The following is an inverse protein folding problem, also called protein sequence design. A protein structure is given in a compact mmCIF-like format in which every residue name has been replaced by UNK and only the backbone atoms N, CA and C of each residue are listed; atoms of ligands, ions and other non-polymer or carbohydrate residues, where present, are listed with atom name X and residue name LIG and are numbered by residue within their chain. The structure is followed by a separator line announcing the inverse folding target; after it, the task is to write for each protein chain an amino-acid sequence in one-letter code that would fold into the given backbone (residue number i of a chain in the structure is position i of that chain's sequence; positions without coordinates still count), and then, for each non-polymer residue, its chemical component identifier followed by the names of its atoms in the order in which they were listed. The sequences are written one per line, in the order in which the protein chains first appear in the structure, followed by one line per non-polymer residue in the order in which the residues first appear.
data_IF_611091945064
#
_entry.id   IF_611091945064
#
_cell.length_a   1.000
_cell.length_b   1.000
_cell.length_c   1.000
_cell.angle_alpha   90.00
_cell.angle_beta   90.00
_cell.angle_gamma   90.00
#
_symmetry.space_group_name_H-M   'P 1'
#
loop_
_entity.id
_entity.type
_entity.pdbx_description
1 polymer ?
#
# COMPACT_ATOMS: atom_id res chain seq x y z
N UNK A 1 11.17 -3.55 -3.22
CA UNK A 1 10.00 -4.41 -3.21
C UNK A 1 9.64 -4.92 -1.89
N UNK A 2 8.14 -4.75 -1.59
CA UNK A 2 7.85 -4.77 0.06
C UNK A 2 8.01 -6.26 0.61
N UNK A 3 9.16 -6.73 0.00
CA UNK A 3 9.30 -8.54 0.50
C UNK A 3 10.37 -8.21 2.33
N UNK A 4 10.82 -7.24 2.74
CA UNK A 4 11.33 -7.11 4.01
C UNK A 4 10.36 -5.86 4.80
N UNK A 5 8.89 -6.03 4.63
CA UNK A 5 8.59 -4.83 5.47
C UNK A 5 7.98 -5.38 6.57
N UNK A 6 7.06 -6.47 6.38
CA UNK A 6 6.07 -7.61 7.42
C UNK A 6 6.97 -9.01 7.53
N UNK A 7 7.27 -9.59 8.45
CA UNK A 7 8.22 -10.90 8.49
C UNK A 7 7.26 -11.60 9.68
N UNK A 8 7.26 -12.83 9.11
CA UNK A 8 6.22 -14.18 9.82
C UNK A 8 4.48 -14.32 9.31
N UNK A 9 4.68 -13.32 8.00
CA UNK A 9 3.48 -13.70 7.57
C UNK A 9 3.04 -15.01 6.34
N UNK A 10 2.06 -15.33 6.58
CA UNK A 10 1.82 -16.86 5.09
C UNK A 10 1.20 -16.02 3.76
N UNK A 11 1.21 -14.66 3.44
CA UNK A 11 0.70 -14.02 2.41
C UNK A 11 1.50 -14.86 1.11
N UNK A 12 0.60 -15.30 0.40
CA UNK A 12 1.31 -15.58 -0.99
C UNK A 12 2.07 -14.00 -2.01
N UNK A 13 3.52 -13.89 -1.69
CA UNK A 13 4.17 -12.80 -1.86
C UNK A 13 3.96 -12.68 -3.68
N UNK A 14 4.42 -14.23 -4.32
CA UNK A 14 4.27 -13.98 -5.88
C UNK A 14 3.10 -13.92 -6.57
N UNK A 15 1.73 -13.77 -5.92
CA UNK A 15 0.57 -13.36 -6.12
C UNK A 15 0.06 -11.70 -5.45
N UNK A 16 0.52 -11.35 -4.54
CA UNK A 16 0.66 -10.05 -4.47
C UNK A 16 1.64 -9.30 -4.82
N UNK A 17 2.64 -9.64 -5.44
CA UNK A 17 3.41 -8.63 -6.28
C UNK A 17 2.86 -8.85 -7.91
N UNK A 18 2.55 -10.33 -8.59
CA UNK A 18 1.90 -9.73 -9.79
C UNK A 18 0.60 -8.99 -9.63
N UNK A 19 0.08 -9.34 -8.53
CA UNK A 19 -0.84 -7.71 -8.55
C UNK A 19 -0.91 -6.62 -8.02
N UNK A 20 0.02 -6.37 -7.59
CA UNK A 20 0.37 -4.72 -7.61
C UNK A 20 -0.45 -4.67 -5.97
N UNK A 21 -0.56 -5.63 -4.99
CA UNK A 21 -0.60 -5.72 -3.78
C UNK A 21 0.22 -5.52 -2.99
N UNK A 22 0.23 -4.36 -2.01
CA UNK A 22 0.71 -3.84 -1.13
C UNK A 22 0.84 -4.50 0.30
N UNK A 23 1.86 -5.02 0.76
CA UNK A 23 1.50 -5.58 2.42
C UNK A 23 2.47 -4.58 3.24
N UNK A 24 1.55 -4.48 4.54
CA UNK A 24 1.97 -3.64 5.88
C UNK A 24 1.27 -4.04 7.30
N UNK A 25 1.88 -3.35 8.26
CA UNK A 25 1.49 -4.07 9.61
C UNK A 25 2.83 -4.94 10.43
N UNK A 26 2.25 -4.96 11.55
CA UNK A 26 3.20 -6.05 12.21
C UNK A 26 3.87 -7.38 11.96
N UNK A 27 2.92 -7.74 11.45
CA UNK A 27 3.40 -9.62 10.97
C UNK A 27 2.70 -10.58 11.76
N UNK A 28 3.01 -11.63 12.28
CA UNK A 28 2.22 -12.76 13.28
C UNK A 28 2.70 -11.81 14.86
N UNK A 29 1.94 -11.75 15.50
CA UNK A 29 2.41 -11.50 17.01
C UNK A 29 1.80 -12.83 17.87
N UNK A 30 3.26 -13.26 18.64
CA UNK A 30 3.23 -14.07 19.57
C UNK A 30 2.25 -15.75 19.38
N UNK A 31 2.91 -15.65 17.64
CA UNK A 31 2.74 -17.24 17.40
C UNK A 31 0.84 -17.27 16.95
N UNK A 32 -0.01 -15.89 17.62
CA UNK A 32 -1.29 -16.45 17.36
C UNK A 32 -1.97 -16.10 15.89
N UNK A 33 -2.18 -14.76 16.32
CA UNK A 33 -2.84 -13.66 14.87
C UNK A 33 -1.77 -12.73 14.20
N UNK A 34 -1.88 -13.26 13.06
CA UNK A 34 -1.17 -12.20 11.93
C UNK A 34 -1.98 -10.66 11.57
N UNK A 35 -1.48 -9.65 11.49
CA UNK A 35 -2.12 -8.30 11.95
C UNK A 35 -1.11 -7.53 10.35
N UNK A 36 -2.03 -7.74 9.82
CA UNK A 36 -1.09 -7.05 8.54
C UNK A 36 -2.37 -6.41 7.50
N UNK A 37 -2.19 -5.76 6.34
CA UNK A 37 -2.79 -4.79 5.68
C UNK A 37 -2.44 -5.29 4.17
N UNK A 38 -3.20 -5.38 3.63
CA UNK A 38 -3.19 -6.00 2.18
C UNK A 38 -4.27 -5.05 1.25
N UNK A 39 -3.10 -4.09 0.27
CA UNK A 39 -3.84 -2.47 0.33
C UNK A 39 -3.56 -2.23 -1.73
N UNK A 40 -4.35 -2.11 -2.15
CA UNK A 40 -3.91 -1.84 -3.64
C UNK A 40 -4.92 -0.32 -4.05
N UNK A 41 -4.19 0.48 -4.52
CA UNK A 41 -4.80 1.41 -5.37
C UNK A 41 -5.07 1.68 -6.71
N UNK A 42 -6.00 2.03 -6.94
CA UNK A 42 -6.39 2.89 -8.57
C UNK A 42 -5.99 3.69 -9.15
N UNK A 43 -5.62 4.00 -10.51
CA UNK A 43 -5.22 5.67 -10.75
C UNK A 43 -6.37 5.93 -10.84
N UNK A 44 -5.99 7.37 -10.57
CA UNK A 44 -6.99 8.44 -10.94
C UNK A 44 -7.87 8.34 -11.80
N UNK A 45 -9.25 8.46 -11.20
CA UNK A 45 -10.47 8.35 -11.74
C UNK A 45 -11.39 9.31 -11.88
N UNK A 46 -11.70 10.40 -11.48
CA UNK A 46 -12.44 11.37 -11.25
C UNK A 46 -11.27 12.49 -11.08
N UNK A 47 -10.74 13.50 -11.94
CA UNK A 47 -9.51 14.47 -11.24
C UNK A 47 -8.74 14.02 -10.56
N UNK A 48 -8.22 14.69 -9.21
CA UNK A 48 -7.34 13.66 -8.95
C UNK A 48 -7.93 12.92 -7.59
N UNK A 49 -9.35 12.22 -7.53
CA UNK A 49 -9.87 11.55 -6.93
C UNK A 49 -9.15 9.93 -7.54
N UNK A 50 -8.64 8.82 -6.87
CA UNK A 50 -8.70 7.56 -6.35
C UNK A 50 -9.39 6.64 -5.02
N UNK A 51 -9.32 5.40 -5.55
CA UNK A 51 -9.94 4.83 -5.17
C UNK A 51 -8.96 3.86 -4.09
N UNK A 52 -8.89 3.22 -2.95
CA UNK A 52 -8.47 2.24 -2.40
C UNK A 52 -9.09 0.84 -1.88
N UNK A 53 -8.69 -0.25 -2.78
CA UNK A 53 -9.10 -1.71 -1.79
C UNK A 53 -8.10 -1.66 -1.04
N UNK A 54 -8.81 -2.66 0.36
CA UNK A 54 -8.06 -2.84 1.84
C UNK A 54 -8.70 -3.98 1.55
N UNK A 55 -7.93 -4.91 2.36
CA UNK A 55 -8.07 -6.18 3.15
C UNK A 55 -7.21 -6.45 4.62
N UNK A 56 -8.03 -5.93 5.39
CA UNK A 56 -7.47 -5.87 7.01
C UNK A 56 -7.44 -7.63 7.70
N UNK A 57 -7.04 -7.91 7.78
CA UNK A 57 -6.29 -9.35 9.04
C UNK A 57 -5.77 -9.13 10.04
N UNK A 58 -6.68 -8.94 11.38
CA UNK A 58 -6.33 -8.36 12.06
C UNK A 58 -5.57 -6.89 12.69
N UNK A 59 -5.31 -6.25 11.84
CA UNK A 59 -4.95 -4.95 11.57
C UNK A 59 -6.29 -3.35 11.60
N UNK A 60 -6.04 -2.98 12.02
CA UNK A 60 -6.76 -1.27 12.33
C UNK A 60 -6.47 -0.52 11.71
N UNK A 61 -5.32 -0.34 11.70
CA UNK A 61 -4.15 0.90 11.67
C UNK A 61 -4.37 1.18 9.94
N UNK A 62 -3.77 1.66 9.90
CA UNK A 62 -3.97 2.99 8.03
C UNK A 62 -2.51 2.36 6.75
N UNK A 63 -1.87 1.68 7.73
CA UNK A 63 -0.59 1.42 6.58
C UNK A 63 0.02 2.68 6.48
N UNK A 64 0.40 3.91 7.20
CA UNK A 64 1.09 4.67 6.62
C UNK A 64 2.46 4.59 5.70
N UNK A 65 3.20 3.58 5.40
CA UNK A 65 4.01 3.57 4.84
C UNK A 65 3.48 3.00 3.22
N UNK A 66 2.88 2.58 2.87
CA UNK A 66 1.77 2.93 1.88
C UNK A 66 1.65 3.76 1.31
N UNK A 67 0.43 5.29 2.22
CA UNK A 67 0.09 6.10 2.16
C UNK A 67 1.80 6.98 1.10
N UNK A 68 2.43 7.22 2.16
CA UNK A 68 3.37 8.10 1.73
C UNK A 68 4.22 7.35 0.52
N UNK A 69 4.35 6.07 0.20
CA UNK A 69 4.77 5.75 -1.12
C UNK A 69 3.72 5.92 -2.60
N UNK A 70 2.54 6.45 -2.32
CA UNK A 70 1.46 6.15 -3.05
C UNK A 70 1.68 7.69 -3.04
N UNK A 71 1.53 8.72 -1.77
CA UNK A 71 1.51 10.36 -2.45
C UNK A 71 2.60 10.51 -3.12
N UNK A 72 3.66 10.41 -2.97
CA UNK A 72 4.87 10.85 -3.39
C UNK A 72 4.75 10.25 -5.14
N UNK A 73 4.38 8.97 -5.37
CA UNK A 73 3.96 8.96 -6.69
C UNK A 73 3.27 9.08 -7.75
N UNK A 74 2.29 10.15 -6.83
CA UNK A 74 0.94 10.55 -7.03
C UNK A 74 1.35 12.24 -7.64
N UNK A 75 2.02 12.67 -6.49
CA UNK A 75 2.44 14.05 -6.78
C UNK A 75 3.85 13.92 -7.95
N UNK A 76 4.73 12.73 -8.19
CA UNK A 76 5.44 12.94 -9.37
C UNK A 76 4.71 13.25 -10.24
N UNK A 77 3.50 12.21 -10.25
CA UNK A 77 2.44 11.83 -12.02
C UNK A 77 2.10 13.80 -12.13
N UNK A 78 1.22 14.18 -10.81
CA UNK A 78 0.85 15.46 -10.84
C UNK A 78 1.99 16.74 -11.76
N UNK A 79 3.31 16.61 -11.16
CA UNK A 79 4.53 17.52 -11.59
C UNK A 79 4.80 16.98 -13.54
N UNK A 80 4.78 15.93 -13.53
CA UNK A 80 5.04 15.42 -14.89
C UNK A 80 3.78 15.65 -15.74
N UNK A 81 2.45 16.56 -15.51
CA UNK A 81 1.69 16.73 -16.28
C UNK A 81 1.55 17.73 -16.14
N UNK A 82 2.66 18.64 -15.32
CA UNK A 82 2.47 19.94 -15.09
C UNK A 82 1.23 21.01 -14.54
N UNK A 83 0.62 20.20 -13.58
CA UNK A 83 -0.31 20.34 -12.90
C UNK A 83 -0.17 21.64 -11.42
N UNK A 84 1.20 20.98 -10.91
CA UNK A 84 2.02 21.10 -9.84
C UNK A 84 3.37 21.91 -10.28
N UNK A 85 3.65 23.13 -9.81
CA UNK A 85 5.00 22.96 -9.68
C UNK A 85 5.67 23.15 -8.63
N UNK A 86 7.00 22.17 -8.79
CA UNK A 86 8.00 21.79 -7.65
C UNK A 86 8.48 23.28 -7.24
N UNK A 87 8.81 23.47 -6.15
CA UNK A 87 9.48 24.47 -5.44
C UNK A 87 10.91 23.90 -5.59
#
# INVERSE_FOLDING_TARGET
MSTSRVKGHEEPIEKLMKNGILIDGEGVLGGGETRVLLQIFSKTVIGPIFFEFIQRKGDDGFGEGNFKALFESIEQDQIDRGVLVAE
#
